data_IF_867904120268
#
_entry.id   IF_867904120268
#
_cell.length_a   1.000
_cell.length_b   1.000
_cell.length_c   1.000
_cell.angle_alpha   90.00
_cell.angle_beta   90.00
_cell.angle_gamma   90.00
#
_symmetry.space_group_name_H-M   'P 1'
#
loop_
_entity.id
_entity.type
_entity.pdbx_description
1 polymer ?
#
# COMPACT_ATOMS: atom_id res chain seq x y z
N UNK A 1 2.24 -63.69 -8.10
CA UNK A 1 1.09 -62.95 -7.87
C UNK A 1 1.01 -61.94 -9.27
N UNK A 2 -0.20 -62.37 -10.02
CA UNK A 2 -0.32 -61.40 -11.23
C UNK A 2 -1.44 -60.04 -10.64
N UNK A 3 -0.95 -58.51 -10.77
CA UNK A 3 -1.83 -57.93 -10.51
C UNK A 3 -3.23 -57.67 -11.56
N UNK A 4 -4.54 -58.02 -10.64
CA UNK A 4 -6.01 -57.93 -11.32
C UNK A 4 -5.82 -56.45 -12.34
N UNK A 5 -6.38 -56.79 -13.23
CA UNK A 5 -5.94 -55.82 -14.83
C UNK A 5 -6.72 -54.59 -14.22
N UNK A 6 -7.80 -54.51 -13.27
CA UNK A 6 -8.01 -52.98 -12.73
C UNK A 6 -7.24 -52.55 -12.06
N UNK A 7 -6.34 -53.33 -10.96
CA UNK A 7 -5.29 -52.63 -10.86
C UNK A 7 -4.14 -52.01 -11.45
N UNK A 8 -3.93 -52.36 -13.11
CA UNK A 8 -2.56 -52.38 -13.65
C UNK A 8 -3.38 -50.96 -14.23
N UNK A 9 -4.67 -50.53 -14.66
CA UNK A 9 -5.05 -49.86 -14.89
C UNK A 9 -5.45 -48.58 -14.14
N UNK A 10 -5.95 -48.56 -13.39
CA UNK A 10 -5.17 -47.19 -11.98
C UNK A 10 -4.12 -46.89 -12.03
N UNK A 11 -2.96 -48.10 -11.49
CA UNK A 11 -1.84 -48.19 -11.60
C UNK A 11 -0.87 -47.27 -12.89
N UNK A 12 -1.64 -47.35 -14.24
CA UNK A 12 -1.02 -46.81 -15.38
C UNK A 12 -2.09 -45.05 -15.02
N UNK A 13 -2.97 -45.29 -15.04
CA UNK A 13 -3.62 -44.00 -14.86
C UNK A 13 -3.14 -42.97 -13.47
N UNK A 14 -3.09 -43.70 -12.77
CA UNK A 14 -1.85 -42.87 -12.08
C UNK A 14 -0.33 -42.40 -11.74
N UNK A 15 -0.03 -43.16 -12.52
CA UNK A 15 1.47 -43.30 -13.46
C UNK A 15 1.62 -42.11 -14.24
N UNK A 16 0.09 -42.12 -14.80
CA UNK A 16 0.35 -40.90 -15.82
C UNK A 16 -0.15 -39.76 -15.82
N UNK A 17 -1.00 -39.80 -14.36
CA UNK A 17 -1.21 -38.26 -13.68
C UNK A 17 0.20 -37.70 -13.30
N UNK A 18 0.83 -39.05 -12.52
CA UNK A 18 2.33 -38.28 -11.83
C UNK A 18 2.92 -37.66 -13.17
N UNK A 19 2.81 -37.93 -14.19
CA UNK A 19 3.97 -37.64 -15.45
C UNK A 19 3.30 -36.38 -15.71
N UNK A 20 2.06 -36.43 -16.26
CA UNK A 20 1.09 -35.28 -16.74
C UNK A 20 1.02 -33.60 -16.02
N UNK A 21 0.79 -34.23 -14.70
CA UNK A 21 0.66 -33.15 -13.60
C UNK A 21 2.25 -32.90 -12.98
N UNK A 22 2.78 -34.02 -12.34
CA UNK A 22 3.94 -33.92 -11.43
C UNK A 22 5.18 -33.43 -11.76
N UNK A 23 5.40 -33.70 -13.30
CA UNK A 23 6.84 -33.26 -14.43
C UNK A 23 6.63 -31.80 -14.36
N UNK A 24 5.59 -31.31 -14.78
CA UNK A 24 5.48 -29.67 -15.31
C UNK A 24 5.42 -28.80 -14.09
N UNK A 25 5.02 -29.58 -12.93
CA UNK A 25 4.81 -28.98 -11.37
C UNK A 25 6.30 -29.24 -10.78
N UNK A 26 7.31 -30.10 -11.07
CA UNK A 26 8.44 -30.41 -10.51
C UNK A 26 9.60 -29.11 -11.76
N UNK A 27 9.51 -28.99 -12.50
CA UNK A 27 9.86 -28.03 -13.82
C UNK A 27 9.27 -26.58 -13.16
N UNK A 28 8.21 -26.68 -12.84
CA UNK A 28 7.94 -24.72 -11.76
C UNK A 28 8.58 -24.81 -10.80
N UNK A 29 8.60 -26.10 -9.85
CA UNK A 29 9.27 -25.91 -8.66
C UNK A 29 10.69 -25.80 -8.51
N UNK A 30 11.16 -25.95 -9.71
CA UNK A 30 13.07 -26.04 -10.13
C UNK A 30 13.31 -24.66 -10.44
N UNK A 31 12.23 -23.84 -10.88
CA UNK A 31 12.59 -22.63 -11.26
C UNK A 31 12.39 -22.26 -12.86
N UNK A 32 12.55 -23.04 -13.82
CA UNK A 32 13.16 -23.36 -15.01
C UNK A 32 12.22 -22.04 -16.19
N UNK A 33 10.89 -21.73 -15.58
CA UNK A 33 10.27 -20.37 -15.93
C UNK A 33 10.82 -18.61 -15.39
N UNK A 34 11.52 -19.01 -14.13
CA UNK A 34 11.75 -18.01 -13.69
C UNK A 34 12.62 -17.33 -15.11
N UNK A 35 13.05 -15.56 -14.82
CA UNK A 35 13.14 -14.82 -16.00
C UNK A 35 13.28 -13.67 -15.05
N UNK A 36 15.09 -13.82 -15.15
CA UNK A 36 15.57 -12.27 -14.15
C UNK A 36 15.62 -11.11 -15.53
N UNK A 37 15.47 -10.01 -14.81
CA UNK A 37 15.38 -8.61 -15.88
C UNK A 37 17.07 -8.34 -15.01
N UNK A 38 17.63 -8.70 -14.23
CA UNK A 38 19.02 -8.00 -14.07
C UNK A 38 19.91 -9.05 -15.26
N UNK A 39 20.39 -7.79 -16.02
CA UNK A 39 21.79 -8.05 -16.93
C UNK A 39 22.55 -8.85 -16.05
N UNK A 40 23.81 -9.48 -16.77
CA UNK A 40 24.96 -10.02 -16.36
C UNK A 40 25.74 -9.10 -16.34
N UNK A 41 25.97 -8.15 -17.29
CA UNK A 41 27.11 -6.87 -16.48
C UNK A 41 26.45 -6.04 -15.40
N UNK A 42 25.42 -6.78 -14.89
CA UNK A 42 25.31 -5.96 -13.26
C UNK A 42 26.43 -6.60 -12.32
N UNK A 43 27.45 -7.82 -12.80
CA UNK A 43 28.30 -8.39 -11.81
C UNK A 43 29.11 -7.39 -11.31
N UNK A 44 29.80 -6.45 -12.20
CA UNK A 44 30.56 -5.60 -11.16
C UNK A 44 29.86 -4.60 -10.49
N UNK A 45 31.25 -4.42 -9.66
CA UNK A 45 31.11 -3.82 -8.17
C UNK A 45 30.53 -2.38 -8.80
N UNK A 46 29.91 -1.43 -7.66
CA UNK A 46 30.12 0.12 -7.44
C UNK A 46 32.05 0.64 -7.11
N UNK A 47 31.99 1.37 -8.00
CA UNK A 47 33.67 1.93 -7.82
C UNK A 47 32.76 2.75 -6.42
N UNK A 48 33.68 2.92 -5.21
CA UNK A 48 33.81 4.56 -4.52
C UNK A 48 33.07 5.65 -4.84
N UNK A 49 33.71 5.94 -5.95
CA UNK A 49 33.65 6.93 -6.99
C UNK A 49 32.05 7.31 -7.12
N UNK A 50 31.68 5.87 -8.09
CA UNK A 50 30.25 6.03 -8.48
C UNK A 50 29.77 5.50 -6.97
N UNK A 51 29.79 5.39 -6.23
CA UNK A 51 28.60 5.21 -4.53
C UNK A 51 28.67 6.64 -4.58
N UNK A 52 29.87 7.39 -3.98
CA UNK A 52 28.78 8.52 -4.28
C UNK A 52 29.01 9.73 -4.81
N UNK A 53 28.63 9.56 -5.51
CA UNK A 53 27.92 9.74 -7.18
C UNK A 53 26.41 9.75 -6.89
N UNK A 54 25.79 8.41 -6.79
CA UNK A 54 24.90 7.97 -6.76
C UNK A 54 23.99 7.88 -5.53
N UNK A 55 24.95 8.01 -4.47
CA UNK A 55 24.49 8.07 -3.06
C UNK A 55 22.94 9.33 -2.87
N UNK A 56 23.39 10.69 -3.26
CA UNK A 56 22.25 11.55 -3.07
C UNK A 56 20.81 11.25 -4.21
N UNK A 57 20.95 10.62 -5.20
CA UNK A 57 19.74 9.69 -6.00
C UNK A 57 19.40 8.90 -5.12
N UNK A 58 20.05 8.15 -4.36
CA UNK A 58 19.67 6.80 -3.95
C UNK A 58 18.99 7.20 -2.43
N UNK A 59 19.01 8.48 -2.20
CA UNK A 59 18.65 8.92 -0.58
C UNK A 59 16.92 9.18 -1.32
N UNK A 60 16.75 9.96 -2.32
CA UNK A 60 15.59 10.19 -2.66
C UNK A 60 14.71 9.27 -3.31
N UNK A 61 15.34 7.93 -3.98
CA UNK A 61 14.34 6.46 -4.59
C UNK A 61 14.12 6.33 -3.60
N UNK A 62 14.85 5.79 -2.04
CA UNK A 62 14.77 5.28 -1.11
C UNK A 62 13.60 5.84 -0.27
N UNK A 63 13.93 7.07 -0.26
CA UNK A 63 12.43 7.81 0.29
C UNK A 63 10.97 7.40 -0.29
N UNK A 64 11.47 7.83 -1.40
CA UNK A 64 9.72 7.59 -2.60
C UNK A 64 9.32 6.54 -3.00
N UNK A 65 10.35 5.20 -2.56
CA UNK A 65 10.17 3.88 -2.51
C UNK A 65 9.51 3.33 -1.29
N UNK A 66 9.47 4.40 -0.13
CA UNK A 66 9.36 4.20 1.60
C UNK A 66 10.14 2.80 1.77
N UNK A 67 11.23 2.46 1.49
CA UNK A 67 12.20 1.37 1.91
C UNK A 67 12.48 1.65 3.52
N UNK A 68 12.57 3.07 3.94
CA UNK A 68 12.51 2.96 5.66
C UNK A 68 11.15 2.59 6.46
N UNK A 69 10.22 2.96 5.82
CA UNK A 69 8.88 2.28 6.60
C UNK A 69 9.26 0.70 6.65
N UNK A 70 9.73 -0.22 5.74
CA UNK A 70 9.49 -0.83 6.65
C UNK A 70 10.60 -1.87 7.31
N UNK A 71 11.49 -0.97 6.87
CA UNK A 71 12.96 -1.54 7.14
C UNK A 71 13.45 -1.00 8.43
N UNK A 72 12.73 -0.18 9.31
CA UNK A 72 13.09 0.36 10.60
C UNK A 72 11.71 0.09 11.48
N UNK A 73 12.13 -0.61 12.43
CA UNK A 73 11.37 -0.38 13.63
C UNK A 73 10.98 0.73 14.78
N UNK A 74 9.85 0.86 15.27
CA UNK A 74 9.69 1.80 16.03
C UNK A 74 10.62 1.77 17.25
N UNK A 75 11.11 2.70 17.47
CA UNK A 75 12.51 2.70 18.51
C UNK A 75 13.67 2.34 18.09
N UNK A 76 13.75 1.56 16.67
CA UNK A 76 14.47 0.71 16.42
C UNK A 76 15.55 1.57 15.71
N UNK A 77 17.42 1.02 15.28
CA UNK A 77 18.08 1.51 14.58
C UNK A 77 17.81 1.86 13.11
N UNK A 78 17.53 2.96 12.25
CA UNK A 78 17.33 3.33 10.93
C UNK A 78 17.93 1.89 10.27
N UNK A 79 17.36 1.32 9.32
CA UNK A 79 17.66 0.49 8.08
C UNK A 79 17.78 -1.27 9.03
N UNK A 80 17.70 -0.86 10.17
CA UNK A 80 17.80 -2.28 10.57
C UNK A 80 16.99 -3.21 10.74
N UNK A 81 16.13 -3.50 10.33
CA UNK A 81 14.80 -4.11 9.62
C UNK A 81 13.87 -4.58 11.28
N UNK A 82 13.42 -5.75 11.52
CA UNK A 82 12.62 -6.24 12.23
C UNK A 82 11.29 -5.83 12.38
N UNK A 83 10.87 -5.23 11.98
CA UNK A 83 9.23 -4.90 11.43
C UNK A 83 8.55 -5.92 11.27
N UNK A 84 7.44 -6.34 12.53
CA UNK A 84 5.95 -7.08 11.59
C UNK A 84 5.46 -7.10 10.92
N UNK A 85 4.75 -7.60 9.89
CA UNK A 85 3.78 -7.68 8.96
C UNK A 85 2.74 -8.93 9.82
N UNK A 86 1.97 -8.38 10.39
CA UNK A 86 1.15 -9.35 10.96
C UNK A 86 -0.62 -9.77 9.89
N UNK A 87 0.12 -10.88 9.69
CA UNK A 87 -1.19 -11.33 8.38
C UNK A 87 -1.67 -12.74 9.14
N UNK A 88 -3.37 -13.14 8.75
CA UNK A 88 -3.76 -14.38 9.08
C UNK A 88 -3.06 -15.61 9.01
N UNK A 89 -2.49 -15.35 8.54
CA UNK A 89 -1.57 -16.49 8.21
C UNK A 89 0.09 -16.96 8.65
N UNK A 90 0.00 -16.04 9.53
CA UNK A 90 1.62 -15.70 10.23
C UNK A 90 2.02 -14.41 10.46
N UNK A 91 3.50 -14.32 10.46
CA UNK A 91 4.44 -12.84 10.79
C UNK A 91 5.30 -12.92 9.86
N UNK A 92 5.63 -11.85 8.99
CA UNK A 92 6.87 -11.92 8.38
C UNK A 92 7.70 -10.49 8.71
N UNK A 93 8.83 -10.36 8.97
CA UNK A 93 9.72 -9.72 9.52
C UNK A 93 10.19 -9.42 8.28
N UNK A 94 10.81 -7.50 8.41
CA UNK A 94 11.35 -6.94 7.75
C UNK A 94 12.80 -7.66 8.05
N UNK A 95 13.87 -7.37 6.89
CA UNK A 95 15.15 -7.69 7.19
C UNK A 95 16.13 -6.21 7.43
N UNK A 96 17.15 -6.75 7.92
CA UNK A 96 18.81 -5.82 8.09
C UNK A 96 19.02 -5.36 6.70
N UNK A 97 18.80 -3.82 6.26
CA UNK A 97 19.89 -3.14 5.14
C UNK A 97 20.68 -2.50 5.38
N UNK A 98 21.00 -2.53 6.20
CA UNK A 98 22.17 -1.21 6.36
C UNK A 98 23.69 -1.89 5.67
N UNK A 99 24.73 -1.75 5.87
CA UNK A 99 26.02 -2.07 5.17
C UNK A 99 26.75 -2.97 6.14
N UNK A 100 26.15 -3.53 7.30
CA UNK A 100 26.47 -4.46 8.62
C UNK A 100 26.95 -5.48 7.31
N UNK A 101 28.12 -6.25 6.92
CA UNK A 101 28.72 -7.50 6.12
C UNK A 101 28.04 -9.10 6.59
N UNK A 102 27.27 -9.08 8.14
CA UNK A 102 27.22 -10.56 9.01
C UNK A 102 25.73 -10.23 8.79
N UNK A 103 25.27 -9.16 9.11
CA UNK A 103 23.22 -8.98 9.36
C UNK A 103 22.59 -8.41 8.43
N UNK A 104 23.45 -7.15 7.68
CA UNK A 104 22.80 -6.82 6.88
C UNK A 104 23.30 -7.04 5.15
N UNK A 105 23.53 -5.88 4.32
CA UNK A 105 24.19 -5.85 3.31
C UNK A 105 25.40 -5.72 2.87
N UNK A 106 25.93 -5.49 3.26
CA UNK A 106 27.30 -5.44 3.33
C UNK A 106 28.12 -6.30 2.38
N UNK A 107 28.09 -7.51 2.84
CA UNK A 107 28.58 -8.61 2.09
C UNK A 107 27.70 -8.75 0.68
N UNK A 108 26.69 -8.14 0.64
CA UNK A 108 26.13 -8.17 -0.87
C UNK A 108 26.46 -7.80 -2.09
N UNK A 109 26.72 -8.77 -3.18
CA UNK A 109 27.22 -8.15 -4.98
C UNK A 109 25.95 -7.19 -5.39
N UNK A 110 26.53 -6.32 -6.12
CA UNK A 110 25.32 -5.04 -6.63
C UNK A 110 24.50 -6.27 -7.37
N UNK A 111 24.71 -7.20 -8.38
CA UNK A 111 23.59 -8.24 -8.67
C UNK A 111 22.80 -8.71 -7.75
N UNK A 112 23.09 -9.59 -6.48
CA UNK A 112 22.62 -10.10 -5.53
C UNK A 112 21.67 -9.09 -5.08
N UNK A 113 21.92 -7.71 -4.72
CA UNK A 113 20.59 -6.38 -4.56
C UNK A 113 19.87 -6.37 -5.88
N UNK A 114 20.22 -6.21 -6.70
CA UNK A 114 19.30 -5.85 -8.26
C UNK A 114 18.41 -7.02 -8.20
N UNK A 115 18.96 -8.10 -8.28
CA UNK A 115 17.85 -9.29 -8.11
C UNK A 115 16.84 -9.35 -6.69
N UNK A 116 16.94 -9.10 -5.55
CA UNK A 116 16.46 -9.13 -4.35
C UNK A 116 15.35 -8.02 -4.94
N UNK A 117 15.64 -6.99 -5.28
CA UNK A 117 14.72 -5.63 -5.59
C UNK A 117 14.20 -5.99 -6.70
N UNK A 118 14.29 -6.89 -7.56
CA UNK A 118 13.54 -6.60 -9.42
C UNK A 118 13.07 -8.17 -9.47
N UNK A 119 13.52 -9.08 -8.92
CA UNK A 119 13.13 -10.03 -8.83
C UNK A 119 12.67 -10.96 -8.14
N UNK A 120 12.94 -10.57 -6.70
CA UNK A 120 12.63 -11.28 -5.26
C UNK A 120 13.19 -12.38 -5.58
N UNK A 121 14.57 -12.33 -5.55
CA UNK A 121 15.96 -13.37 -5.47
C UNK A 121 16.70 -12.78 -4.46
N UNK A 122 17.07 -13.06 -3.09
CA UNK A 122 18.14 -12.72 -1.89
C UNK A 122 19.29 -13.66 -2.44
N UNK A 123 20.11 -12.89 -1.53
CA UNK A 123 21.85 -13.52 -1.58
C UNK A 123 21.87 -14.94 -1.62
N UNK A 124 22.03 -16.12 -2.24
CA UNK A 124 22.18 -17.38 -1.94
C UNK A 124 20.91 -18.06 -2.77
N UNK A 125 20.18 -17.37 -3.91
CA UNK A 125 19.27 -17.59 -4.85
C UNK A 125 17.82 -18.27 -3.52
N UNK A 126 17.91 -17.11 -2.32
CA UNK A 126 16.36 -17.73 -1.64
C UNK A 126 15.63 -16.61 -1.98
N UNK A 127 13.99 -17.22 -2.30
CA UNK A 127 12.80 -15.95 -2.94
C UNK A 127 12.37 -15.41 -1.82
N UNK A 128 11.87 -14.39 -1.64
CA UNK A 128 11.39 -13.17 -0.88
C UNK A 128 10.00 -13.61 -1.39
N UNK A 129 9.19 -13.29 -0.08
CA UNK A 129 7.40 -12.90 -0.40
C UNK A 129 7.18 -11.43 -0.94
N UNK A 130 6.26 -11.84 -1.40
CA UNK A 130 5.82 -10.37 -2.05
C UNK A 130 5.11 -9.59 -1.13
N UNK A 131 5.22 -9.33 0.26
CA UNK A 131 5.26 -8.25 1.38
C UNK A 131 6.12 -7.56 0.90
N UNK A 132 7.84 -7.71 0.60
CA UNK A 132 8.39 -6.97 -0.19
C UNK A 132 8.32 -7.06 -1.53
N UNK A 133 7.53 -5.64 -2.14
CA UNK A 133 7.15 -5.21 -3.32
C UNK A 133 7.93 -5.27 -4.59
N UNK A 134 8.78 -6.32 -4.77
CA UNK A 134 9.36 -6.62 -5.84
C UNK A 134 8.65 -6.97 -6.95
N UNK A 135 7.35 -7.05 -7.26
CA UNK A 135 7.00 -7.30 -8.31
C UNK A 135 6.37 -5.79 -8.88
N UNK A 136 6.13 -4.61 -7.77
CA UNK A 136 6.45 -3.48 -8.14
C UNK A 136 7.39 -2.43 -8.65
N UNK A 137 8.62 -3.03 -8.14
CA UNK A 137 10.31 -2.64 -7.94
C UNK A 137 10.73 -3.15 -9.54
N UNK A 138 10.18 -4.44 -9.86
CA UNK A 138 10.91 -4.91 -11.08
C UNK A 138 10.46 -3.81 -12.23
N UNK A 139 9.96 -2.61 -12.03
CA UNK A 139 9.85 -1.80 -13.20
C UNK A 139 10.38 -0.97 -12.87
N UNK A 140 11.80 -0.73 -11.78
CA UNK A 140 12.40 0.51 -11.17
C UNK A 140 13.52 0.00 -12.37
N UNK A 141 14.26 1.54 -12.92
CA UNK A 141 15.40 1.16 -13.85
C UNK A 141 16.75 0.64 -12.93
N UNK A 142 17.87 0.15 -13.54
CA UNK A 142 19.19 -0.17 -13.34
C UNK A 142 19.77 0.41 -12.03
N UNK A 143 19.75 1.71 -12.85
CA UNK A 143 20.53 3.10 -12.70
C UNK A 143 19.93 3.46 -11.01
N UNK A 144 18.68 3.20 -10.68
CA UNK A 144 17.55 3.34 -9.86
C UNK A 144 17.82 2.45 -8.71
N UNK A 145 18.04 1.04 -8.86
CA UNK A 145 18.26 0.37 -7.94
C UNK A 145 20.03 0.49 -7.74
N UNK A 146 20.62 0.92 -8.16
CA UNK A 146 22.29 0.99 -8.15
C UNK A 146 22.17 2.17 -6.57
N UNK A 147 21.57 2.94 -7.42
CA UNK A 147 21.40 4.49 -6.38
C UNK A 147 21.33 4.55 -5.41
N UNK A 148 20.00 3.50 -5.31
CA UNK A 148 19.51 2.93 -3.74
C UNK A 148 20.75 2.24 -3.11
N UNK A 149 21.21 1.11 -3.79
CA UNK A 149 21.64 0.00 -2.98
C UNK A 149 23.53 0.93 -2.88
N UNK A 150 23.88 2.05 -3.94
CA UNK A 150 25.33 3.06 -3.23
C UNK A 150 24.80 4.23 -2.00
N UNK A 151 23.52 4.33 -1.73
CA UNK A 151 23.33 5.04 -0.59
C UNK A 151 22.92 4.12 0.72
N UNK A 152 22.35 3.09 0.34
CA UNK A 152 22.27 2.04 1.44
C UNK A 152 23.91 1.89 2.42
N UNK A 153 24.88 1.62 1.12
CA UNK A 153 26.06 1.51 1.56
C UNK A 153 27.13 2.72 2.17
N UNK A 154 26.51 3.71 2.42
CA UNK A 154 26.80 4.91 3.03
C UNK A 154 25.93 4.64 4.62
N UNK A 155 25.68 3.90 4.71
CA UNK A 155 24.67 4.46 6.21
C UNK A 155 25.87 3.67 7.05
N UNK A 156 25.04 3.76 8.33
CA UNK A 156 26.03 3.57 9.77
C UNK A 156 25.64 1.70 9.67
N UNK A 157 26.58 1.30 9.52
CA UNK A 157 26.39 -0.68 9.74
C UNK A 157 25.21 -0.78 11.05
N UNK A 158 24.71 -1.67 11.18
CA UNK A 158 24.19 -1.96 12.33
C UNK A 158 24.03 -3.19 12.50
N UNK A 159 24.19 -4.08 13.30
CA UNK A 159 24.47 -5.42 13.69
C UNK A 159 23.11 -6.27 14.05
N UNK A 160 22.63 -6.29 14.04
CA UNK A 160 21.02 -6.51 14.27
C UNK A 160 20.54 -8.07 13.25
N UNK A 161 20.41 -9.04 13.92
CA UNK A 161 19.90 -10.25 13.70
C UNK A 161 18.91 -10.42 12.71
N UNK A 162 18.72 -10.81 11.72
CA UNK A 162 17.41 -11.07 10.77
C UNK A 162 16.55 -11.82 12.07
N UNK A 163 15.39 -11.62 12.07
CA UNK A 163 14.41 -12.26 13.07
C UNK A 163 13.68 -13.37 12.03
N UNK A 164 13.24 -14.25 12.56
CA UNK A 164 12.74 -16.02 11.46
C UNK A 164 10.95 -15.32 11.43
N UNK A 165 10.46 -15.30 10.24
CA UNK A 165 9.10 -15.38 9.64
C UNK A 165 9.06 -16.94 10.20
N UNK A 166 6.84 -16.81 10.61
CA UNK A 166 5.99 -17.45 11.26
C UNK A 166 5.64 -18.38 10.32
N UNK A 167 5.52 -18.17 9.22
CA UNK A 167 4.75 -19.00 8.08
C UNK A 167 4.45 -20.73 8.05
N UNK A 168 3.24 -20.94 8.61
CA UNK A 168 3.55 -22.68 8.31
C UNK A 168 3.54 -23.16 6.91
N UNK A 169 3.70 -24.12 6.43
CA UNK A 169 3.58 -24.85 5.36
C UNK A 169 1.67 -24.95 4.90
N UNK A 170 1.61 -25.05 3.52
CA UNK A 170 2.75 -24.95 2.31
C UNK A 170 3.79 -23.56 1.93
N UNK A 171 3.26 -22.12 2.68
CA UNK A 171 3.68 -21.25 2.51
C UNK A 171 5.71 -20.89 2.70
N UNK A 172 6.29 -22.50 2.10
CA UNK A 172 7.82 -22.13 2.18
C UNK A 172 8.56 -21.26 0.80
N UNK A 173 9.34 -20.91 0.61
CA UNK A 173 9.92 -20.12 -0.06
C UNK A 173 9.70 -20.66 -1.87
N UNK A 174 9.95 -21.77 -1.60
CA UNK A 174 11.11 -22.61 -2.63
C UNK A 174 9.44 -22.74 -3.75
N UNK A 175 7.71 -22.37 -2.81
CA UNK A 175 6.52 -22.13 -4.06
C UNK A 175 6.41 -21.44 -4.52
N UNK A 176 7.43 -19.76 -4.13
CA UNK A 176 7.37 -18.52 -4.89
C UNK A 176 7.68 -18.48 -6.42
N UNK A 177 8.17 -20.10 -6.84
CA UNK A 177 8.35 -20.12 -8.46
C UNK A 177 6.97 -20.54 -8.91
N UNK A 178 6.25 -21.00 -8.34
CA UNK A 178 4.36 -21.18 -8.76
C UNK A 178 3.81 -19.79 -8.56
N UNK A 179 4.22 -19.20 -7.78
CA UNK A 179 3.75 -17.66 -7.09
C UNK A 179 4.01 -16.55 -8.38
N UNK A 180 5.29 -16.21 -8.42
CA UNK A 180 5.79 -15.66 -9.62
C UNK A 180 5.59 -15.92 -10.78
N UNK A 181 5.64 -17.27 -11.40
CA UNK A 181 4.81 -17.97 -12.43
C UNK A 181 3.59 -16.82 -13.16
N UNK A 182 2.48 -16.41 -12.14
CA UNK A 182 1.80 -16.08 -12.19
C UNK A 182 1.59 -14.64 -12.33
N UNK A 183 1.99 -14.21 -10.93
CA UNK A 183 1.86 -12.62 -10.78
C UNK A 183 3.31 -11.98 -10.97
N UNK A 184 4.51 -12.19 -11.54
CA UNK A 184 5.52 -11.62 -11.29
C UNK A 184 5.63 -11.33 -12.89
N UNK A 185 5.69 -10.24 -13.45
CA UNK A 185 5.30 -9.83 -15.25
C UNK A 185 6.76 -10.19 -15.66
N UNK A 186 7.13 -10.67 -16.78
CA UNK A 186 7.84 -10.81 -17.15
C UNK A 186 9.09 -9.71 -18.07
N UNK A 187 8.66 -8.27 -18.38
CA UNK A 187 8.82 -7.10 -18.93
C UNK A 187 8.36 -6.20 -17.81
N UNK A 188 9.54 -5.54 -18.21
CA UNK A 188 9.72 -3.92 -17.70
C UNK A 188 9.06 -2.81 -18.53
N UNK A 189 7.64 -2.28 -18.42
CA UNK A 189 7.15 -1.53 -18.99
C UNK A 189 7.73 -0.70 -19.91
N UNK A 190 7.72 0.00 -20.91
CA UNK A 190 8.35 0.85 -21.86
C UNK A 190 7.09 2.22 -21.26
N UNK A 191 7.98 3.60 -21.46
CA UNK A 191 6.83 4.67 -21.53
C UNK A 191 6.44 4.34 -22.81
N UNK A 192 4.91 5.25 -22.45
CA UNK A 192 3.61 4.92 -23.69
C UNK A 192 3.44 6.21 -24.12
N UNK A 193 4.31 6.18 -25.81
CA UNK A 193 4.29 7.16 -26.34
C UNK A 193 3.13 8.06 -26.43
N UNK A 194 1.82 8.20 -26.52
CA UNK A 194 0.48 8.74 -26.85
C UNK A 194 0.65 9.43 -25.44
N UNK A 195 1.24 9.37 -24.24
CA UNK A 195 1.08 9.78 -22.96
C UNK A 195 2.46 10.82 -22.76
N UNK A 196 1.98 11.92 -22.01
CA UNK A 196 2.79 13.24 -21.88
C UNK A 196 4.14 12.19 -21.12
N UNK A 197 4.91 13.24 -20.81
CA UNK A 197 6.77 13.09 -20.08
C UNK A 197 6.13 12.78 -18.83
N UNK A 198 4.95 13.83 -17.89
CA UNK A 198 4.46 13.86 -16.66
C UNK A 198 3.96 12.58 -16.55
N UNK A 199 2.88 12.36 -17.42
CA UNK A 199 2.61 11.48 -17.24
C UNK A 199 2.95 9.80 -17.32
N UNK A 200 4.05 9.63 -17.76
CA UNK A 200 4.57 8.43 -18.37
C UNK A 200 6.10 9.06 -16.75
N UNK A 201 6.43 9.58 -15.94
CA UNK A 201 7.15 9.83 -15.15
C UNK A 201 6.19 9.84 -13.85
N UNK A 202 4.55 9.80 -13.63
CA UNK A 202 3.71 9.48 -12.38
C UNK A 202 3.58 8.01 -12.72
N UNK A 203 3.88 7.59 -14.01
CA UNK A 203 3.14 5.78 -14.11
C UNK A 203 4.68 5.34 -13.25
N UNK A 204 5.56 5.80 -13.36
CA UNK A 204 6.83 5.34 -12.71
C UNK A 204 6.46 5.00 -11.18
N UNK A 205 6.28 6.58 -10.65
CA UNK A 205 6.66 6.71 -9.21
C UNK A 205 5.18 5.86 -8.89
N UNK A 206 3.91 6.09 -9.35
CA UNK A 206 2.98 5.18 -8.80
C UNK A 206 3.22 3.76 -8.70
N UNK A 207 3.49 3.20 -9.75
CA UNK A 207 3.33 2.14 -10.22
C UNK A 207 4.76 1.49 -9.55
N UNK A 208 5.81 1.67 -9.62
CA UNK A 208 7.11 1.30 -9.08
C UNK A 208 7.86 1.26 -8.07
N UNK A 209 7.42 3.00 -7.63
CA UNK A 209 8.55 3.50 -6.74
C UNK A 209 7.18 3.16 -5.20
N UNK A 210 6.41 4.20 -5.53
CA UNK A 210 5.32 4.34 -4.53
C UNK A 210 4.15 2.74 -4.39
N UNK A 211 4.31 1.99 -5.50
CA UNK A 211 3.97 0.55 -5.54
C UNK A 211 2.33 0.65 -4.96
N UNK A 212 1.84 1.65 -5.32
CA UNK A 212 0.52 2.05 -4.77
C UNK A 212 -0.83 0.83 -5.21
N UNK A 213 -0.53 0.22 -6.01
CA UNK A 213 -1.30 -0.62 -6.86
C UNK A 213 -1.39 -1.83 -5.59
N UNK A 214 -0.24 -1.62 -4.38
CA UNK A 214 -0.32 -3.02 -3.57
C UNK A 214 -1.48 -2.75 -2.44
N UNK A 215 -1.68 -1.72 -2.44
CA UNK A 215 -2.77 -1.71 -1.52
C UNK A 215 -3.87 -0.85 -1.98
N UNK A 216 -4.05 0.17 -3.03
CA UNK A 216 -5.27 0.40 -3.79
C UNK A 216 -5.78 -0.65 -4.73
N UNK A 217 -5.39 -1.80 -5.09
CA UNK A 217 -5.43 -2.71 -6.06
C UNK A 217 -6.43 -4.30 -5.39
N UNK A 218 -7.90 -4.64 -5.49
CA UNK A 218 -8.04 -6.16 -4.89
C UNK A 218 -6.94 -7.07 -5.25
N UNK A 219 -6.71 -8.05 -4.77
CA UNK A 219 -6.47 -9.26 -4.68
C UNK A 219 -7.32 -10.29 -4.82
N UNK A 220 -6.61 -11.70 -5.38
CA UNK A 220 -7.12 -12.72 -5.66
C UNK A 220 -6.78 -13.78 -4.21
N UNK A 221 -6.99 -14.67 -4.79
CA UNK A 221 -7.15 -16.23 -3.76
C UNK A 221 -5.45 -16.49 -3.41
N UNK A 222 -4.88 -16.11 -4.49
CA UNK A 222 -3.30 -16.73 -4.24
C UNK A 222 -2.54 -15.22 -3.55
N UNK A 223 -3.27 -13.87 -3.27
CA UNK A 223 -2.91 -12.37 -3.04
C UNK A 223 -1.78 -11.79 -3.81
N UNK A 224 -2.45 -12.08 -5.21
CA UNK A 224 -1.77 -10.87 -6.32
C UNK A 224 -2.63 -10.42 -6.14
N UNK A 225 -1.95 -9.08 -6.77
CA UNK A 225 -3.20 -8.10 -7.09
C UNK A 225 -4.11 -8.60 -8.93
N UNK A 226 -5.14 -8.08 -9.05
CA UNK A 226 -5.75 -8.18 -10.04
C UNK A 226 -5.85 -7.13 -11.20
N UNK A 227 -4.94 -7.46 -12.07
CA UNK A 227 -4.66 -6.50 -13.14
C UNK A 227 -5.76 -5.53 -13.63
N UNK A 228 -6.88 -6.44 -13.83
CA UNK A 228 -7.82 -5.88 -14.77
C UNK A 228 -8.85 -4.72 -13.57
N UNK A 229 -8.84 -4.68 -12.45
CA UNK A 229 -9.35 -3.96 -11.03
C UNK A 229 -8.04 -2.94 -10.81
N UNK A 230 -6.86 -2.73 -11.46
CA UNK A 230 -5.75 -1.88 -10.53
C UNK A 230 -6.23 -0.29 -10.59
N UNK A 231 -5.81 -0.11 -8.93
CA UNK A 231 -6.43 0.98 -8.48
C UNK A 231 -7.46 1.26 -7.91
N UNK A 232 -8.54 0.16 -8.03
CA UNK A 232 -10.16 0.10 -7.81
C UNK A 232 -10.47 0.34 -6.40
N UNK A 233 -9.42 0.16 -5.40
CA UNK A 233 -9.34 0.35 -4.47
C UNK A 233 -9.24 -1.78 -3.28
N UNK A 234 -9.30 -1.53 -1.81
CA UNK A 234 -8.78 -2.61 -1.63
C UNK A 234 -9.60 -2.28 -0.18
N UNK A 235 -9.38 -3.45 0.89
CA UNK A 235 -9.41 -3.56 2.39
C UNK A 235 -7.90 -4.11 2.74
N UNK A 236 -7.64 -3.22 3.87
CA UNK A 236 -6.45 -3.13 3.91
C UNK A 236 -6.80 -2.78 5.66
N UNK A 237 -6.11 -4.09 6.51
CA UNK A 237 -6.25 -4.05 7.91
C UNK A 237 -7.16 -3.45 8.45
N UNK A 238 -8.92 -3.97 7.37
CA UNK A 238 -10.23 -3.71 8.00
C UNK A 238 -10.62 -1.81 7.36
N UNK A 239 -9.57 -1.46 7.15
CA UNK A 239 -10.23 0.08 6.57
C UNK A 239 -9.87 -0.14 4.74
N UNK A 240 -10.85 0.28 4.59
CA UNK A 240 -10.90 0.66 2.74
C UNK A 240 -9.41 1.53 2.56
N UNK A 241 -8.62 1.33 1.48
CA UNK A 241 -7.74 1.97 0.68
C UNK A 241 -8.63 1.89 -0.07
N UNK A 242 -8.68 3.64 -1.01
CA UNK A 242 -9.86 3.77 -1.46
C UNK A 242 -9.85 3.77 -2.75
N UNK A 243 -10.02 3.94 -4.17
CA UNK A 243 -10.64 3.85 -5.69
C UNK A 243 -9.67 5.32 -6.01
N UNK A 244 -8.09 5.12 -6.29
CA UNK A 244 -7.57 6.03 -6.44
C UNK A 244 -7.23 5.64 -8.25
N UNK A 245 -8.07 5.56 -8.94
CA UNK A 245 -8.48 5.54 -10.45
C UNK A 245 -8.74 7.07 -10.93
N UNK A 246 -8.14 7.77 -11.66
CA UNK A 246 -8.86 9.09 -12.63
C UNK A 246 -10.68 9.40 -11.87
N UNK A 247 -11.51 8.21 -12.76
CA UNK A 247 -12.79 8.14 -12.39
C UNK A 247 -12.68 8.53 -10.47
N UNK A 248 -12.23 7.42 -9.99
CA UNK A 248 -12.20 7.13 -8.66
C UNK A 248 -11.83 9.01 -8.03
N UNK A 249 -10.92 9.16 -7.98
CA UNK A 249 -10.44 10.44 -7.36
C UNK A 249 -11.25 11.68 -7.74
N UNK A 250 -12.10 11.69 -9.02
CA UNK A 250 -12.91 12.34 -9.12
C UNK A 250 -13.83 12.69 -8.46
N UNK A 251 -14.84 11.50 -8.52
CA UNK A 251 -15.90 11.09 -7.28
C UNK A 251 -15.40 11.91 -5.85
N UNK A 252 -14.53 11.62 -5.52
CA UNK A 252 -14.05 11.79 -4.23
C UNK A 252 -13.49 13.05 -4.40
N UNK A 253 -13.69 13.81 -5.40
CA UNK A 253 -13.54 15.49 -5.14
C UNK A 253 -11.71 15.68 -5.28
N UNK A 254 -10.95 15.24 -6.13
CA UNK A 254 -9.49 15.65 -6.01
C UNK A 254 -9.60 16.13 -6.94
N UNK A 255 -9.31 17.69 -7.22
CA UNK A 255 -8.71 18.29 -8.20
C UNK A 255 -7.06 17.68 -8.56
N UNK A 256 -6.83 17.50 -10.10
CA UNK A 256 -5.12 16.91 -10.07
C UNK A 256 -4.07 17.66 -9.58
N UNK A 257 -4.67 19.26 -9.58
CA UNK A 257 -3.40 20.15 -8.91
C UNK A 257 -3.34 20.07 -7.48
N UNK A 258 -4.54 19.45 -7.20
CA UNK A 258 -4.46 19.58 -5.48
C UNK A 258 -4.38 18.37 -5.22
N UNK A 259 -3.70 17.45 -5.60
CA UNK A 259 -3.64 15.99 -5.22
C UNK A 259 -2.08 15.76 -5.19
N UNK A 260 -1.11 16.26 -5.49
CA UNK A 260 0.11 16.59 -5.79
C UNK A 260 0.49 16.91 -4.19
N UNK A 261 -0.31 18.39 -4.05
CA UNK A 261 -0.21 18.71 -2.40
C UNK A 261 -0.80 17.93 -1.26
N UNK A 262 -1.92 17.33 -1.64
CA UNK A 262 -2.28 16.49 -0.49
C UNK A 262 -1.05 14.82 -0.30
N UNK A 263 -0.75 14.62 -1.54
CA UNK A 263 0.27 13.34 -1.11
C UNK A 263 1.33 13.90 -0.27
N UNK A 264 2.35 15.55 -0.74
CA UNK A 264 2.97 15.92 0.08
C UNK A 264 3.13 16.06 1.34
N UNK A 265 1.64 16.69 1.71
CA UNK A 265 1.01 17.31 3.03
C UNK A 265 0.48 16.33 3.75
N UNK A 266 -0.03 15.49 3.55
CA UNK A 266 -0.98 14.46 3.68
C UNK A 266 -2.00 15.06 4.44
N UNK A 267 -2.63 16.37 4.34
CA UNK A 267 -3.47 17.13 5.12
C UNK A 267 -4.63 18.03 4.04
N UNK A 268 -5.19 18.37 3.26
CA UNK A 268 -6.13 19.13 2.75
C UNK A 268 -7.78 19.15 2.91
N UNK A 269 -8.42 19.28 1.92
CA UNK A 269 -9.95 19.65 2.32
C UNK A 269 -10.73 18.75 2.03
N UNK A 270 -9.91 17.78 1.17
CA UNK A 270 -10.35 16.10 1.03
C UNK A 270 -10.14 15.21 2.34
N UNK A 271 -9.39 15.97 3.49
CA UNK A 271 -9.16 14.73 4.76
C UNK A 271 -7.73 14.72 5.03
N UNK A 272 -7.46 14.11 5.67
CA UNK A 272 -6.17 13.46 6.15
C UNK A 272 -5.79 12.13 5.91
N UNK A 273 -4.59 11.89 5.68
CA UNK A 273 -4.10 10.43 5.15
C UNK A 273 -3.61 10.16 7.04
N UNK A 274 -4.96 9.15 6.68
CA UNK A 274 -4.98 8.05 8.24
C UNK A 274 -4.08 6.53 7.92
N UNK A 275 -4.49 5.82 8.66
CA UNK A 275 -3.92 4.51 9.06
C UNK A 275 -3.01 4.05 8.14
N UNK A 276 -2.48 3.05 7.61
CA UNK A 276 -1.04 2.66 7.03
C UNK A 276 -0.87 3.76 5.53
N UNK A 277 -1.61 5.05 5.59
CA UNK A 277 -1.46 5.90 4.41
C UNK A 277 -0.51 7.29 4.81
N UNK A 278 -0.63 7.48 6.41
CA UNK A 278 0.27 8.10 7.31
C UNK A 278 1.75 7.60 7.35
N UNK A 279 1.97 6.56 7.55
CA UNK A 279 2.89 5.67 7.26
C UNK A 279 3.88 6.40 5.52
N UNK A 280 3.29 6.39 4.92
CA UNK A 280 3.68 6.63 3.52
C UNK A 280 4.02 7.80 3.65
N UNK A 281 3.11 8.92 3.99
CA UNK A 281 3.55 10.59 4.26
C UNK A 281 4.55 10.54 5.01
N UNK A 282 4.59 10.05 5.76
CA UNK A 282 6.02 10.21 6.71
C UNK A 282 7.50 10.05 6.50
N UNK A 283 7.15 8.43 5.89
CA UNK A 283 8.21 8.37 5.48
C UNK A 283 8.43 8.13 3.85
N UNK A 284 7.87 8.81 2.92
CA UNK A 284 7.97 8.79 1.52
C UNK A 284 7.80 10.00 0.78
N UNK A 285 6.32 10.08 0.83
CA UNK A 285 5.25 11.16 -0.30
C UNK A 285 6.11 12.20 0.33
N UNK A 286 6.08 12.83 1.29
CA UNK A 286 6.67 14.34 1.84
C UNK A 286 8.00 14.88 1.08
N UNK A 287 9.14 13.46 0.48
CA UNK A 287 10.35 13.96 0.53
C UNK A 287 10.29 13.92 -1.27
N UNK A 288 8.76 13.79 -2.03
CA UNK A 288 8.71 14.37 -3.48
C UNK A 288 9.22 15.80 -3.80
N UNK A 289 9.94 15.97 -4.88
CA UNK A 289 10.17 17.07 -5.15
C UNK A 289 8.17 17.55 -5.86
N UNK A 290 8.62 18.94 -6.38
CA UNK A 290 7.23 19.49 -6.42
C UNK A 290 6.43 18.83 -7.88
N UNK A 291 7.56 18.73 -8.87
CA UNK A 291 7.93 18.16 -10.10
C UNK A 291 7.12 16.41 -10.22
N UNK A 292 7.87 15.55 -9.42
CA UNK A 292 7.50 14.14 -8.92
C UNK A 292 5.76 13.98 -8.49
N UNK A 293 5.89 15.11 -7.36
CA UNK A 293 3.87 14.95 -6.82
C UNK A 293 3.51 15.02 -8.15
N UNK A 294 4.01 16.30 -9.06
CA UNK A 294 2.65 16.86 -9.96
C UNK A 294 2.30 15.96 -10.94
N UNK A 295 3.46 15.11 -11.11
CA UNK A 295 3.66 14.06 -11.97
C UNK A 295 3.04 12.93 -11.91
N UNK A 296 2.82 12.06 -10.80
CA UNK A 296 2.13 11.08 -9.78
C UNK A 296 0.97 11.96 -10.01
N UNK A 297 0.53 13.27 -9.85
CA UNK A 297 -1.06 13.52 -10.08
C UNK A 297 -1.60 13.55 -11.34
N UNK A 298 -0.85 13.73 -12.29
CA UNK A 298 -0.90 13.90 -13.68
C UNK A 298 -1.42 12.70 -13.84
N UNK A 299 -0.69 11.49 -13.70
CA UNK A 299 -0.72 10.02 -14.01
C UNK A 299 -2.50 9.50 -13.18
N UNK A 300 -2.41 9.63 -11.87
CA UNK A 300 -3.46 9.43 -11.39
C UNK A 300 -4.66 9.96 -11.65
N UNK A 301 -4.76 11.04 -11.49
CA UNK A 301 -6.10 12.23 -11.88
C UNK A 301 -6.31 11.80 -13.51
N UNK A 302 -5.54 11.57 -14.41
CA UNK A 302 -5.36 11.14 -15.64
C UNK A 302 -5.23 12.52 -16.55
N UNK A 303 -5.19 11.95 -18.05
CA UNK A 303 -3.95 13.11 -18.79
C UNK A 303 -5.31 13.15 -20.10
N UNK A 304 -6.29 13.86 -20.38
CA UNK A 304 -6.72 14.86 -19.49
C UNK A 304 -7.27 14.23 -18.52
N UNK A 305 -8.07 15.28 -17.28
CA UNK A 305 -8.44 14.56 -16.02
C UNK A 305 -10.13 14.49 -16.30
N UNK A 306 -10.78 13.40 -15.91
CA UNK A 306 -12.26 13.67 -15.86
C UNK A 306 -12.56 14.93 -14.82
N UNK A 307 -13.87 14.87 -15.17
CA UNK A 307 -14.59 16.31 -14.77
C UNK A 307 -15.44 15.70 -13.49
N UNK A 308 -15.21 16.90 -12.21
CA UNK A 308 -15.56 16.79 -10.83
C UNK A 308 -17.09 16.38 -11.21
N UNK A 309 -17.71 15.22 -10.53
CA UNK A 309 -18.91 15.33 -10.51
C UNK A 309 -19.69 16.44 -9.88
N UNK A 310 -20.85 17.35 -10.09
CA UNK A 310 -21.33 17.83 -9.11
C UNK A 310 -22.19 17.26 -7.87
N UNK A 311 -21.85 17.86 -6.70
CA UNK A 311 -22.00 17.63 -5.34
C UNK A 311 -23.56 17.55 -5.22
N UNK A 312 -24.41 16.54 -4.66
CA UNK A 312 -25.83 16.95 -4.46
C UNK A 312 -25.96 16.07 -2.64
N UNK A 313 -26.38 16.85 -2.25
CA UNK A 313 -26.96 16.21 -0.73
C UNK A 313 -27.93 15.09 -0.69
N UNK A 314 -27.77 14.29 -0.26
CA UNK A 314 -28.91 12.67 -0.57
C UNK A 314 -30.15 13.33 0.80
N UNK A 315 -31.30 12.66 0.28
CA UNK A 315 -32.32 12.29 0.92
C UNK A 315 -32.52 11.79 2.74
N UNK A 316 -32.57 12.10 3.66
CA UNK A 316 -32.33 11.41 4.83
C UNK A 316 -33.97 11.73 5.52
N UNK A 317 -34.68 10.46 6.38
CA UNK A 317 -35.56 10.59 7.15
C UNK A 317 -35.45 11.80 8.02
N UNK A 318 -36.35 12.17 8.46
CA UNK A 318 -36.51 13.44 9.17
C UNK A 318 -35.65 13.29 10.71
N UNK A 319 -36.32 11.81 11.22
CA UNK A 319 -36.15 11.69 12.25
C UNK A 319 -34.24 11.66 12.27
N UNK A 320 -33.49 10.64 11.49
CA UNK A 320 -32.60 10.82 11.70
C UNK A 320 -31.71 11.37 11.11
N UNK A 321 -31.87 12.86 10.22
CA UNK A 321 -31.43 13.85 10.25
C UNK A 321 -31.22 14.59 11.32
N UNK A 322 -32.50 14.80 11.82
CA UNK A 322 -32.68 15.81 13.25
C UNK A 322 -31.86 15.03 14.28
N UNK A 323 -31.59 14.29 14.21
CA UNK A 323 -30.62 13.60 15.20
C UNK A 323 -29.72 13.21 14.68
N UNK A 324 -28.94 12.96 14.01
CA UNK A 324 -27.70 13.26 13.23
C UNK A 324 -27.20 14.23 13.31
N UNK A 325 -27.77 15.41 12.79
CA UNK A 325 -27.33 17.03 13.25
C UNK A 325 -27.21 17.29 14.21
N UNK A 326 -28.23 17.20 15.15
CA UNK A 326 -27.76 17.81 16.98
C UNK A 326 -26.73 16.36 17.78
N UNK A 327 -26.29 15.64 16.74
CA UNK A 327 -25.17 14.88 17.79
C UNK A 327 -23.96 15.40 16.89
N UNK A 328 -24.06 16.02 15.35
CA UNK A 328 -22.56 16.62 15.20
C UNK A 328 -22.51 18.29 15.76
N UNK A 329 -23.85 18.75 16.17
CA UNK A 329 -23.57 19.95 16.78
C UNK A 329 -23.07 19.75 18.18
N UNK A 330 -23.20 18.39 18.97
CA UNK A 330 -23.26 18.78 19.61
C UNK A 330 -21.41 18.18 20.27
N UNK A 331 -21.06 17.07 19.65
CA UNK A 331 -19.61 16.46 19.75
C UNK A 331 -18.98 16.30 18.51
N UNK A 332 -19.37 17.10 17.71
CA UNK A 332 -18.25 17.52 16.34
C UNK A 332 -18.29 18.76 15.76
N UNK A 333 -18.97 19.57 15.89
CA UNK A 333 -18.93 21.01 15.39
C UNK A 333 -18.36 21.64 15.77
N UNK A 334 -17.36 21.51 17.61
CA UNK A 334 -16.66 22.65 18.08
C UNK A 334 -15.03 22.45 17.34
N UNK A 335 -14.96 21.12 16.48
CA UNK A 335 -14.00 20.86 16.39
C UNK A 335 -14.14 21.45 14.27
N UNK A 336 -14.98 20.66 13.64
CA UNK A 336 -15.27 20.25 12.83
C UNK A 336 -16.09 21.98 11.88
N UNK A 337 -16.53 22.58 12.84
CA UNK A 337 -17.59 23.59 12.22
C UNK A 337 -18.86 22.94 12.32
N UNK A 338 -19.54 24.43 12.30
CA UNK A 338 -20.99 24.15 13.07
C UNK A 338 -21.77 23.98 11.44
N UNK A 339 -21.02 24.52 10.80
CA UNK A 339 -21.58 24.07 8.87
C UNK A 339 -20.65 22.77 8.01
N UNK A 340 -20.07 22.64 9.22
CA UNK A 340 -18.62 21.50 8.45
C UNK A 340 -17.37 21.96 7.85
N UNK A 341 -17.63 23.37 7.67
CA UNK A 341 -16.21 24.01 6.89
C UNK A 341 -14.53 23.63 7.88
N UNK A 342 -14.40 22.94 8.68
CA UNK A 342 -13.27 22.32 9.42
C UNK A 342 -12.61 23.38 10.18
N UNK A 343 -11.25 23.43 10.97
CA UNK A 343 -10.82 24.41 11.21
C UNK A 343 -9.21 24.21 10.62
N UNK A 344 -8.67 24.90 9.98
CA UNK A 344 -6.98 24.65 9.49
C UNK A 344 -6.28 24.31 10.20
N UNK A 345 -5.48 23.17 9.89
CA UNK A 345 -4.59 22.86 10.55
C UNK A 345 -4.77 22.02 11.49
N UNK A 346 -6.59 21.50 11.98
CA UNK A 346 -6.64 21.07 13.01
C UNK A 346 -7.64 20.19 12.81
N UNK A 347 -8.69 19.84 11.99
CA UNK A 347 -9.84 19.49 11.64
C UNK A 347 -10.12 19.77 10.12
N UNK A 348 -10.55 18.50 9.28
CA UNK A 348 -10.72 18.58 7.76
C UNK A 348 -11.89 18.99 7.90
N UNK A 349 -12.54 20.12 6.99
CA UNK A 349 -14.22 19.89 6.24
C UNK A 349 -14.53 19.23 5.85
N UNK A 350 -15.70 19.13 6.72
CA UNK A 350 -16.68 17.81 5.99
C UNK A 350 -17.24 18.02 4.74
N UNK A 351 -17.07 19.29 4.56
CA UNK A 351 -18.27 19.50 3.15
C UNK A 351 -17.31 19.00 2.18
N UNK A 352 -16.00 18.92 1.90
CA UNK A 352 -14.92 18.17 1.15
C UNK A 352 -14.38 16.67 1.26
N UNK A 353 -15.01 16.09 2.74
CA UNK A 353 -14.15 15.43 3.16
C UNK A 353 -14.56 13.75 2.27
N UNK A 354 -13.44 13.49 1.45
CA UNK A 354 -13.32 12.14 0.96
C UNK A 354 -14.35 10.85 1.46
N UNK A 355 -13.69 10.48 3.07
CA UNK A 355 -14.31 9.67 3.27
C UNK A 355 -15.62 9.80 3.65
N UNK A 356 -16.32 10.93 3.67
CA UNK A 356 -17.83 10.76 3.82
C UNK A 356 -18.18 10.57 2.20
N UNK A 357 -17.29 10.11 1.41
CA UNK A 357 -18.09 10.20 0.01
C UNK A 357 -17.86 8.30 -0.93
N UNK A 358 -16.99 8.20 0.16
CA UNK A 358 -16.65 6.26 -0.02
C UNK A 358 -17.87 5.56 0.05
N UNK A 359 -17.63 4.56 -1.07
CA UNK A 359 -18.16 3.41 -1.35
C UNK A 359 -19.39 3.04 0.05
N UNK A 360 -18.31 2.72 1.29
CA UNK A 360 -18.94 1.90 1.98
C UNK A 360 -18.27 2.96 3.27
N UNK A 361 -19.03 2.94 4.44
CA UNK A 361 -18.70 3.82 5.45
C UNK A 361 -18.17 3.21 6.37
N UNK A 362 -16.97 2.33 5.85
CA UNK A 362 -15.98 1.46 7.30
C UNK A 362 -15.37 2.60 7.33
N UNK A 363 -14.49 3.24 6.65
CA UNK A 363 -13.24 4.26 6.92
C UNK A 363 -13.77 5.52 8.29
N UNK A 364 -15.04 5.84 7.66
CA UNK A 364 -15.87 6.64 8.54
C UNK A 364 -16.51 6.36 10.05
N UNK A 365 -16.73 4.67 10.42
CA UNK A 365 -17.10 4.32 11.42
C UNK A 365 -15.61 4.22 12.16
N UNK A 366 -14.77 3.58 11.48
CA UNK A 366 -13.55 3.65 12.25
C UNK A 366 -12.83 4.91 13.16
N UNK A 367 -13.20 5.98 12.43
CA UNK A 367 -13.04 7.47 13.11
C UNK A 367 -13.52 7.87 14.09
N UNK A 368 -15.30 7.19 13.69
CA UNK A 368 -15.93 7.55 14.62
C UNK A 368 -16.09 6.84 15.92
N UNK A 369 -15.74 5.52 15.80
CA UNK A 369 -15.71 4.48 16.52
C UNK A 369 -14.37 4.44 17.51
N UNK A 370 -13.36 4.45 17.15
CA UNK A 370 -11.62 4.41 17.29
C UNK A 370 -11.41 5.47 17.62
N UNK A 371 -11.19 6.86 16.72
CA UNK A 371 -10.62 7.77 16.83
C UNK A 371 -9.63 7.99 15.86
N UNK A 372 -8.69 8.94 15.64
CA UNK A 372 -7.38 8.96 15.59
C UNK A 372 -6.50 10.00 16.10
N UNK A 373 -5.68 9.46 16.83
CA UNK A 373 -4.41 9.99 17.53
C UNK A 373 -4.01 11.29 16.58
N UNK A 374 -3.29 11.87 17.59
CA UNK A 374 -2.79 13.37 17.09
C UNK A 374 -1.45 13.05 16.63
N UNK A 375 -1.49 13.92 15.23
CA UNK A 375 -0.31 13.57 14.41
C UNK A 375 0.25 14.76 14.00
N UNK A 376 1.91 14.59 13.83
CA UNK A 376 2.51 15.56 12.86
C UNK A 376 2.52 15.33 11.61
N UNK A 377 2.17 16.65 10.64
CA UNK A 377 2.23 16.43 9.06
C UNK A 377 3.38 17.59 8.59
N UNK A 378 4.11 17.27 7.47
CA UNK A 378 5.35 17.94 6.78
C UNK A 378 4.38 19.23 6.95
N UNK A 379 5.09 20.47 6.71
CA UNK A 379 5.32 21.97 7.01
C UNK A 379 4.41 22.44 7.98
N UNK A 380 4.30 21.50 9.40
CA UNK A 380 4.01 22.60 10.41
C UNK A 380 2.54 22.52 10.60
N UNK A 381 1.86 21.33 9.42
CA UNK A 381 0.42 21.15 9.85
C UNK A 381 0.12 19.96 10.97
N UNK A 382 -0.46 19.84 12.01
CA UNK A 382 -1.32 18.89 12.89
C UNK A 382 -2.32 18.20 12.76
N UNK A 383 -2.97 17.45 12.98
CA UNK A 383 -4.35 16.66 13.37
C UNK A 383 -4.15 16.36 15.10
N UNK A 384 -5.24 17.19 15.62
CA UNK A 384 -5.43 17.55 16.94
C UNK A 384 -6.25 15.66 17.03
N UNK A 385 -5.87 15.05 18.43
CA UNK A 385 -6.70 13.94 18.34
C UNK A 385 -8.26 14.55 18.28
N UNK A 386 -8.41 13.52 17.21
CA UNK A 386 -10.04 13.10 16.93
C UNK A 386 -10.15 12.10 17.93
N UNK A 387 -11.34 12.28 18.86
CA UNK A 387 -11.86 11.01 19.67
C UNK A 387 -12.51 10.36 19.04
N UNK A 388 -12.77 9.12 19.56
CA UNK A 388 -13.69 7.87 19.32
C UNK A 388 -15.02 8.25 20.34
N UNK A 389 -15.59 7.52 19.95
CA UNK A 389 -16.99 7.61 20.18
C UNK A 389 -17.84 6.47 20.93
N UNK A 390 -17.20 5.25 20.84
CA UNK A 390 -17.86 4.18 21.15
C UNK A 390 -17.97 4.22 22.90
N UNK A 391 -16.88 4.81 23.98
CA UNK A 391 -17.64 4.84 25.62
C UNK A 391 -18.76 5.78 25.94
N UNK A 392 -18.91 7.41 24.56
CA UNK A 392 -20.02 8.34 24.60
C UNK A 392 -21.54 7.63 24.23
N UNK A 393 -21.35 7.26 22.83
CA UNK A 393 -22.64 7.38 21.76
C UNK A 393 -22.88 5.91 21.62
N UNK A 394 -24.74 5.37 21.62
CA UNK A 394 -24.51 4.50 21.15
C UNK A 394 -24.94 3.96 20.11
N UNK A 395 -24.71 2.73 19.57
CA UNK A 395 -24.69 2.17 17.98
C UNK A 395 -26.03 3.05 17.45
N UNK A 396 -26.90 3.48 17.36
CA UNK A 396 -27.80 3.64 16.75
C UNK A 396 -27.60 5.48 16.53
N UNK A 397 -27.15 6.07 17.80
CA UNK A 397 -26.56 7.69 17.99
C UNK A 397 -25.06 7.76 16.56
N UNK A 398 -24.24 6.77 16.26
CA UNK A 398 -23.20 6.57 15.84
C UNK A 398 -23.88 6.61 14.17
N UNK A 399 -24.92 5.54 14.36
CA UNK A 399 -25.90 5.34 12.57
C UNK A 399 -26.40 6.36 12.23
N UNK A 400 -27.00 7.14 13.31
CA UNK A 400 -27.68 8.67 12.73
C UNK A 400 -26.93 9.57 12.54
N UNK A 401 -25.64 9.85 13.26
CA UNK A 401 -24.35 10.74 12.97
C UNK A 401 -24.12 10.79 11.15
N UNK A 402 -23.38 9.08 11.30
CA UNK A 402 -22.81 8.35 10.28
C UNK A 402 -23.81 8.98 8.86
N UNK A 403 -24.68 8.74 8.87
CA UNK A 403 -25.65 8.85 7.99
C UNK A 403 -25.94 9.84 7.52
N UNK A 404 -26.13 10.75 8.59
CA UNK A 404 -26.21 12.26 8.36
C UNK A 404 -25.53 12.97 7.51
N UNK A 405 -23.50 12.91 8.25
CA UNK A 405 -22.70 13.64 7.38
C UNK A 405 -22.21 13.03 6.36
N UNK A 406 -22.82 12.11 6.06
CA UNK A 406 -22.51 10.96 4.11
C UNK A 406 -23.65 11.17 3.29
N UNK A 407 -24.84 11.49 3.72
CA UNK A 407 -25.93 12.08 3.02
C UNK A 407 -25.81 13.67 2.80
N UNK A 408 -25.58 14.62 4.23
CA UNK A 408 -25.35 16.29 3.95
C UNK A 408 -23.83 16.70 3.06
N UNK A 409 -23.30 15.52 3.42
CA UNK A 409 -21.56 16.24 3.01
C UNK A 409 -21.07 15.09 1.44
N UNK A 410 -21.03 13.84 1.90
CA UNK A 410 -21.15 13.02 1.13
C UNK A 410 -21.67 12.70 -0.07
N UNK A 411 -23.29 12.97 -0.21
CA UNK A 411 -24.00 12.35 -1.37
C UNK A 411 -24.22 10.78 -1.37
N UNK A 412 -24.44 10.29 -0.32
CA UNK A 412 -24.65 8.87 -0.25
C UNK A 412 -25.73 8.86 0.61
N UNK A 413 -26.54 7.69 0.07
CA UNK A 413 -27.62 7.68 0.71
C UNK A 413 -27.42 6.97 1.79
N UNK A 414 -28.34 7.32 3.07
CA UNK A 414 -28.07 6.64 4.36
C UNK A 414 -28.64 4.58 4.45
N UNK A 415 -27.12 4.20 4.30
CA UNK A 415 -26.98 2.74 4.70
C UNK A 415 -26.50 2.33 5.87
N UNK A 416 -26.16 3.03 6.89
CA UNK A 416 -25.65 2.77 8.25
C UNK A 416 -26.70 2.16 9.31
N UNK A 417 -26.41 1.01 9.79
CA UNK A 417 -27.11 0.63 10.62
C UNK A 417 -26.54 0.70 12.50
N UNK A 418 -27.27 0.20 12.92
CA UNK A 418 -26.95 -0.05 14.60
C UNK A 418 -25.73 -1.09 14.21
N UNK A 419 -26.53 -2.25 13.75
CA UNK A 419 -26.04 -3.36 13.67
C UNK A 419 -24.45 -3.66 13.55
N UNK A 420 -24.17 -2.53 12.06
CA UNK A 420 -23.18 -2.47 10.98
C UNK A 420 -22.17 -1.78 12.18
N UNK A 421 -22.46 -0.95 13.09
CA UNK A 421 -21.99 -0.67 14.04
C UNK A 421 -21.22 -1.51 15.11
N UNK A 422 -22.24 -1.84 15.65
CA UNK A 422 -22.21 -3.02 16.68
C UNK A 422 -21.19 -3.82 16.13
N UNK A 423 -21.23 -4.10 15.00
CA UNK A 423 -20.28 -5.31 13.91
C UNK A 423 -18.86 -4.84 14.17
N UNK A 424 -18.13 -3.65 14.33
CA UNK A 424 -17.13 -2.68 14.23
C UNK A 424 -16.90 -2.29 15.53
N UNK A 425 -17.78 -2.42 16.77
CA UNK A 425 -16.87 -2.26 17.88
C UNK A 425 -16.03 -2.99 18.58
N UNK A 426 -14.67 -2.65 19.36
CA UNK A 426 -13.88 -3.57 19.36
C UNK A 426 -14.55 -4.88 20.30
N UNK A 427 -14.24 -5.64 20.55
CA UNK A 427 -14.68 -7.06 21.55
C UNK A 427 -14.45 -6.68 22.85
N UNK A 428 -13.94 -5.57 23.64
CA UNK A 428 -13.92 -5.01 25.15
C UNK A 428 -15.65 -4.36 25.34
N UNK A 429 -15.56 -3.96 23.61
CA UNK A 429 -17.10 -2.81 24.14
C UNK A 429 -18.35 -3.83 23.11
N UNK A 430 -18.35 -4.87 22.97
CA UNK A 430 -19.60 -5.72 22.38
C UNK A 430 -19.80 -6.86 23.85
#
# INVERSE_FOLDING_TARGET
MVLPRRWRIVLLAAGLCVVIAGIPALVVFLGAFEHSVVDAAVEAPLTAKQIANLAPKGRYIAAAADCVACHTTEGGAPWAGGRPFEMPIGTLYATNITPDPETGIGGWTRAEFQRAVRDGVAKGGRHLYPAMPYVSYRQMTEEDVDAVYAYLLTRQPVRQENRRDSLPFPYVRQFMTFWNLLNLPHDVPSPVAQKSAAWNRGRYLVDALGHCGECHTPRDITMGVIPSRYLQGAVIEGVDAPDITPEGLARLGFAPNRLGDFMRSGMGPQGVMAFAMYDVVQHSTQYLTDEDAAAMATYLAGDPPPPLPAFAAADLPAGTKDNGHRLYVAVCGGCHGLAGEGTPNVAPPMTTNAALRLPQPTNLLTVLITGLPWRDFPHGARLQDMPGFTGLLTDQEIADVANYLRATWGGRVPDVTPATVRGMRPASDK
#
